data_IF_230016686907
#
_entry.id   IF_230016686907
#
_cell.length_a   1.000
_cell.length_b   1.000
_cell.length_c   1.000
_cell.angle_alpha   90.00
_cell.angle_beta   90.00
_cell.angle_gamma   90.00
#
_symmetry.space_group_name_H-M   'P 1'
#
loop_
_entity.id
_entity.type
_entity.pdbx_description
1 polymer ?
#
# COMPACT_ATOMS: atom_id res chain seq x y z
N UNK A 1 -25.36 19.41 -17.22
CA UNK A 1 -23.95 19.00 -16.96
C UNK A 1 -23.34 19.98 -16.03
N UNK A 2 -22.25 20.39 -15.48
CA UNK A 2 -21.75 21.82 -15.47
C UNK A 2 -20.27 21.94 -15.97
N UNK A 3 -20.10 22.31 -17.32
CA UNK A 3 -18.76 22.03 -18.01
C UNK A 3 -17.82 22.83 -16.97
N UNK A 4 -17.91 23.63 -16.31
CA UNK A 4 -16.69 24.52 -15.98
C UNK A 4 -16.63 23.78 -14.29
N UNK A 5 -16.88 22.89 -14.06
CA UNK A 5 -16.74 21.89 -12.80
C UNK A 5 -16.52 21.05 -13.29
N UNK A 6 -16.51 20.37 -14.56
CA UNK A 6 -15.59 19.26 -14.73
C UNK A 6 -14.27 19.86 -15.60
N UNK A 7 -14.35 20.98 -16.36
CA UNK A 7 -12.87 21.21 -16.52
C UNK A 7 -11.99 21.59 -15.75
N UNK A 8 -12.55 21.77 -14.37
CA UNK A 8 -12.05 22.29 -12.62
C UNK A 8 -11.42 20.84 -12.46
N UNK A 9 -12.56 20.19 -12.46
CA UNK A 9 -12.35 18.63 -11.98
C UNK A 9 -10.88 17.99 -12.92
N UNK A 10 -10.88 17.91 -14.19
CA UNK A 10 -9.73 17.58 -15.18
C UNK A 10 -8.18 18.82 -14.44
N UNK A 11 -7.95 19.80 -14.75
CA UNK A 11 -7.31 20.52 -14.51
C UNK A 11 -6.50 19.93 -12.91
N UNK A 12 -7.34 19.57 -11.71
CA UNK A 12 -6.79 19.16 -10.53
C UNK A 12 -6.38 17.72 -10.82
N UNK A 13 -6.73 16.90 -11.51
CA UNK A 13 -6.18 15.86 -11.93
C UNK A 13 -4.92 15.45 -12.92
N UNK A 14 -5.05 17.02 -13.71
CA UNK A 14 -3.87 16.98 -14.23
C UNK A 14 -2.39 17.71 -13.30
N UNK A 15 -3.03 18.39 -12.16
CA UNK A 15 -1.56 19.09 -11.44
C UNK A 15 -1.05 17.86 -10.61
N UNK A 16 -2.24 17.30 -10.03
CA UNK A 16 -2.16 15.46 -9.13
C UNK A 16 -0.99 15.35 -9.58
N UNK A 17 -1.30 14.70 -10.69
CA UNK A 17 -0.35 13.90 -11.73
C UNK A 17 0.99 14.54 -11.93
N UNK A 18 1.31 15.69 -12.58
CA UNK A 18 2.65 16.59 -12.37
C UNK A 18 3.39 16.33 -10.81
N UNK A 19 2.48 16.65 -9.63
CA UNK A 19 3.27 16.68 -8.61
C UNK A 19 3.52 15.12 -8.19
N UNK A 20 2.86 14.24 -7.96
CA UNK A 20 3.39 13.14 -8.08
C UNK A 20 4.76 12.99 -8.97
N UNK A 21 4.71 13.23 -10.08
CA UNK A 21 6.21 13.24 -10.90
C UNK A 21 7.33 13.99 -10.40
N UNK A 22 7.11 15.00 -9.81
CA UNK A 22 8.21 15.69 -9.06
C UNK A 22 8.07 14.64 -8.02
N UNK A 23 7.37 14.74 -7.35
CA UNK A 23 7.94 14.02 -5.80
C UNK A 23 8.70 12.96 -6.14
N UNK A 24 8.24 12.02 -6.87
CA UNK A 24 8.90 10.59 -7.49
C UNK A 24 10.52 11.13 -7.76
N UNK A 25 10.63 12.10 -8.62
CA UNK A 25 11.96 12.21 -9.22
C UNK A 25 12.76 12.55 -8.15
N UNK A 26 12.26 13.77 -7.38
CA UNK A 26 12.81 14.04 -5.75
C UNK A 26 13.33 13.09 -5.47
N UNK A 27 12.57 11.72 -5.18
CA UNK A 27 12.89 10.66 -4.28
C UNK A 27 14.15 9.58 -4.88
N UNK A 28 14.07 9.74 -5.86
CA UNK A 28 14.38 9.10 -7.25
C UNK A 28 16.70 9.56 -6.89
N UNK A 29 16.36 10.79 -6.96
CA UNK A 29 17.26 11.82 -6.99
C UNK A 29 18.18 11.52 -5.36
N UNK A 30 17.12 11.55 -4.47
CA UNK A 30 17.60 11.50 -2.95
C UNK A 30 18.28 10.05 -2.61
N UNK A 31 17.49 9.04 -2.98
CA UNK A 31 17.83 7.22 -3.19
C UNK A 31 19.32 6.96 -3.62
N UNK A 32 19.62 8.00 -5.11
CA UNK A 32 20.87 7.73 -5.86
C UNK A 32 21.83 8.36 -4.70
N UNK A 33 21.91 9.91 -4.14
CA UNK A 33 22.72 10.52 -3.42
C UNK A 33 22.61 9.31 -2.03
N UNK A 34 21.74 8.74 -0.99
CA UNK A 34 22.01 8.06 0.09
C UNK A 34 23.19 7.02 -0.27
N UNK A 35 22.88 6.26 -1.57
CA UNK A 35 23.61 5.22 -1.91
C UNK A 35 24.63 5.64 -1.63
N UNK A 36 25.30 6.78 -2.26
CA UNK A 36 26.79 7.55 -2.40
C UNK A 36 27.18 8.19 -0.91
N UNK A 37 26.30 8.26 -0.85
CA UNK A 37 26.80 9.25 1.28
C UNK A 37 26.49 7.71 2.49
N UNK A 38 26.04 6.39 2.09
CA UNK A 38 26.18 5.18 3.30
C UNK A 38 26.95 4.84 3.03
N UNK A 39 28.05 4.52 2.25
CA UNK A 39 29.71 4.04 2.43
C UNK A 39 30.39 4.70 3.05
N UNK A 40 30.46 6.49 2.49
CA UNK A 40 31.15 7.49 3.22
C UNK A 40 30.79 7.34 4.60
N UNK A 41 29.44 7.12 4.98
CA UNK A 41 29.42 7.42 6.47
C UNK A 41 30.31 6.22 7.43
N UNK A 42 29.83 5.16 7.13
CA UNK A 42 30.72 3.90 7.27
C UNK A 42 32.18 3.90 6.95
N UNK A 43 32.86 3.97 5.74
CA UNK A 43 34.26 4.54 6.05
C UNK A 43 34.87 5.10 6.86
N UNK A 44 34.08 6.55 7.07
CA UNK A 44 34.31 8.11 8.06
C UNK A 44 33.78 7.55 9.79
N UNK A 45 33.24 6.46 9.93
CA UNK A 45 33.07 6.01 11.00
C UNK A 45 31.81 7.10 11.79
N UNK A 46 31.39 7.99 10.72
CA UNK A 46 30.03 8.50 11.07
C UNK A 46 28.84 8.30 11.37
N UNK A 47 28.30 8.04 13.00
CA UNK A 47 26.89 7.68 12.76
C UNK A 47 26.11 8.87 12.48
N UNK A 48 26.39 10.38 12.86
CA UNK A 48 25.43 11.02 12.70
C UNK A 48 26.53 12.59 11.95
N UNK A 49 25.85 13.59 11.31
CA UNK A 49 26.18 14.86 10.57
C UNK A 49 25.03 15.55 11.05
N UNK A 50 25.24 16.62 11.32
CA UNK A 50 24.18 17.94 11.35
C UNK A 50 24.47 18.85 10.62
N UNK A 51 23.99 19.49 9.39
CA UNK A 51 24.07 20.18 8.35
C UNK A 51 23.00 21.25 8.20
N UNK A 52 22.67 22.37 7.56
CA UNK A 52 21.84 23.55 7.00
C UNK A 52 20.60 23.16 8.23
N UNK A 53 20.72 22.75 9.53
CA UNK A 53 19.80 22.97 10.85
C UNK A 53 19.13 21.57 10.57
N UNK A 54 19.68 20.22 10.02
CA UNK A 54 18.76 18.93 10.10
C UNK A 54 20.47 18.14 10.44
N UNK A 55 19.78 17.13 11.11
CA UNK A 55 20.91 15.69 11.28
C UNK A 55 20.30 14.56 10.30
N UNK A 56 21.38 14.23 9.68
CA UNK A 56 21.35 12.89 9.01
C UNK A 56 22.24 12.16 9.58
N UNK A 57 21.49 10.48 9.87
CA UNK A 57 21.94 9.74 10.50
C UNK A 57 22.10 8.24 10.22
N UNK A 58 22.66 7.09 10.64
CA UNK A 58 22.71 5.86 10.05
C UNK A 58 21.17 5.68 10.55
N UNK A 59 20.04 5.08 10.45
CA UNK A 59 18.87 4.58 10.95
C UNK A 59 19.22 2.78 10.81
N UNK A 60 19.58 1.89 11.89
CA UNK A 60 19.62 0.09 11.43
C UNK A 60 17.97 0.21 11.93
N UNK A 61 17.22 -0.23 10.59
CA UNK A 61 16.22 -1.21 10.71
C UNK A 61 15.64 -2.63 10.44
N UNK A 62 15.29 -2.97 11.32
CA UNK A 62 14.78 -4.35 11.23
C UNK A 62 13.53 -4.92 10.51
N UNK A 63 13.59 -5.83 9.53
CA UNK A 63 12.56 -5.95 9.04
C UNK A 63 12.56 -7.60 8.96
N UNK A 64 11.15 -8.52 9.48
CA UNK A 64 11.02 -9.16 9.81
C UNK A 64 10.01 -9.60 8.85
N UNK A 65 10.00 -10.96 8.11
CA UNK A 65 9.60 -11.77 7.22
C UNK A 65 9.75 -13.23 7.58
N UNK A 66 8.11 -13.96 6.89
CA UNK A 66 8.50 -15.12 7.18
C UNK A 66 9.24 -16.09 6.23
N UNK A 67 9.98 -17.02 7.10
CA UNK A 67 10.99 -17.80 6.48
C UNK A 67 10.10 -18.44 5.06
N UNK A 68 10.86 -18.87 4.27
CA UNK A 68 10.29 -19.22 2.86
C UNK A 68 8.79 -18.73 2.46
N UNK A 69 8.48 -17.41 3.03
CA UNK A 69 6.93 -17.49 2.29
C UNK A 69 5.60 -17.58 3.98
N UNK A 70 6.24 -18.65 4.75
CA UNK A 70 5.26 -19.78 5.45
C UNK A 70 5.00 -18.78 6.44
N UNK A 71 3.64 -17.70 6.31
CA UNK A 71 3.08 -17.24 6.78
C UNK A 71 2.05 -18.07 8.22
N UNK A 72 1.67 -19.08 7.77
CA UNK A 72 1.02 -20.22 8.45
C UNK A 72 1.59 -20.44 9.98
N UNK A 73 3.18 -20.70 9.22
CA UNK A 73 3.91 -21.15 10.55
C UNK A 73 4.15 -20.24 11.24
N UNK A 74 4.48 -18.81 10.88
CA UNK A 74 4.85 -17.40 11.74
C UNK A 74 3.65 -16.96 12.50
N UNK A 75 2.52 -17.42 11.68
CA UNK A 75 0.95 -17.29 12.51
C UNK A 75 0.91 -17.78 13.65
N UNK A 76 1.13 -19.57 13.67
CA UNK A 76 1.00 -20.28 14.66
C UNK A 76 2.12 -20.07 16.10
N UNK A 77 3.36 -19.64 15.20
CA UNK A 77 4.61 -19.51 16.40
C UNK A 77 3.98 -18.26 17.38
N UNK A 78 3.49 -17.14 16.51
CA UNK A 78 2.96 -15.72 17.29
C UNK A 78 1.87 -16.12 18.48
N UNK A 79 0.50 -16.79 18.14
CA UNK A 79 -0.12 -17.66 18.92
C UNK A 79 0.57 -18.39 20.15
N UNK A 80 1.16 -19.29 19.78
CA UNK A 80 2.12 -20.16 21.19
C UNK A 80 2.81 -19.21 21.63
N UNK A 81 3.58 -17.48 21.28
CA UNK A 81 4.24 -17.01 21.81
C UNK A 81 3.33 -16.04 22.41
N UNK A 82 2.08 -16.14 22.35
CA UNK A 82 0.68 -15.08 23.32
C UNK A 82 1.16 -13.79 22.34
N UNK A 83 1.63 -13.60 21.06
CA UNK A 83 1.71 -12.37 20.27
C UNK A 83 0.40 -12.68 19.45
N UNK A 84 -0.64 -13.06 19.54
CA UNK A 84 -1.76 -12.87 18.44
C UNK A 84 -2.17 -11.46 17.74
N UNK A 85 -1.95 -10.38 18.94
CA UNK A 85 -2.44 -9.39 18.29
C UNK A 85 -1.51 -9.25 17.44
N UNK A 86 -0.32 -9.59 16.85
CA UNK A 86 0.50 -9.25 15.74
C UNK A 86 -0.05 -10.46 14.37
N UNK A 87 -1.01 -11.12 14.75
CA UNK A 87 -1.62 -11.69 13.29
C UNK A 87 -3.04 -11.36 13.23
N UNK A 88 -3.30 -10.96 11.97
CA UNK A 88 -4.65 -10.63 11.41
C UNK A 88 -5.23 -11.52 10.88
N UNK A 89 -6.40 -12.24 11.54
CA UNK A 89 -7.32 -12.98 10.97
C UNK A 89 -8.23 -12.20 10.16
N UNK A 90 -7.56 -11.94 9.19
CA UNK A 90 -8.10 -11.95 7.39
C UNK A 90 -8.80 -12.38 6.33
N UNK A 91 -9.83 -12.38 5.98
CA UNK A 91 -10.17 -12.86 4.44
C UNK A 91 -10.05 -11.73 3.67
N UNK A 92 -9.85 -12.24 2.46
CA UNK A 92 -9.66 -11.18 1.04
C UNK A 92 -11.20 -10.66 0.80
N UNK A 93 -10.78 -9.08 0.55
CA UNK A 93 -11.83 -8.23 0.12
C UNK A 93 -12.28 -8.77 -1.19
N UNK A 94 -11.48 -8.37 -1.89
CA UNK A 94 -11.15 -8.62 -3.66
C UNK A 94 -11.51 -10.22 -4.10
N UNK A 95 -11.04 -10.96 -3.30
CA UNK A 95 -11.52 -12.47 -3.67
C UNK A 95 -13.27 -12.76 -3.06
N UNK A 96 -13.17 -12.47 -1.87
CA UNK A 96 -14.77 -12.63 -1.81
C UNK A 96 -15.73 -11.26 -2.70
N UNK A 97 -15.30 -10.18 -2.96
CA UNK A 97 -16.53 -9.17 -3.77
C UNK A 97 -16.17 -9.68 -5.48
N UNK A 98 -15.28 -10.99 -5.55
CA UNK A 98 -15.10 -11.19 -6.78
C UNK A 98 -16.49 -12.74 -6.56
N UNK A 99 -16.26 -13.67 -6.00
CA UNK A 99 -17.04 -14.56 -5.30
C UNK A 99 -19.02 -13.93 -5.69
N UNK A 100 -18.61 -12.99 -4.98
CA UNK A 100 -20.24 -12.22 -4.78
C UNK A 100 -20.43 -11.15 -6.50
N UNK A 101 -19.87 -11.13 -6.76
CA UNK A 101 -19.78 -10.67 -7.99
C UNK A 101 -19.97 -11.91 -8.91
N UNK A 102 -19.84 -13.26 -9.28
CA UNK A 102 -19.90 -14.63 -9.69
C UNK A 102 -21.40 -15.09 -9.62
N UNK A 103 -21.54 -14.95 -8.42
CA UNK A 103 -22.80 -15.43 -7.96
C UNK A 103 -23.76 -14.33 -8.21
N UNK A 104 -23.84 -12.89 -8.62
CA UNK A 104 -24.57 -11.71 -9.05
C UNK A 104 -24.85 -12.50 -10.55
N UNK A 105 -23.35 -12.39 -11.16
CA UNK A 105 -23.17 -12.88 -12.54
C UNK A 105 -24.03 -14.51 -12.99
N UNK A 106 -23.97 -15.31 -12.40
CA UNK A 106 -25.02 -16.57 -12.61
C UNK A 106 -26.67 -16.22 -11.97
N UNK A 107 -27.32 -15.68 -11.33
CA UNK A 107 -27.88 -15.13 -10.78
C UNK A 107 -28.85 -15.96 -9.30
N UNK A 108 -27.61 -16.11 -8.82
CA UNK A 108 -27.51 -17.20 -7.40
C UNK A 108 -27.13 -15.93 -6.67
N UNK A 109 -28.36 -16.30 -5.56
CA UNK A 109 -28.31 -15.89 -4.48
C UNK A 109 -26.97 -15.81 -3.13
N UNK A 110 -26.72 -14.76 -2.18
CA UNK A 110 -25.61 -14.69 -1.38
C UNK A 110 -26.58 -15.86 -0.53
N UNK A 111 -25.29 -16.84 0.27
CA UNK A 111 -25.62 -17.50 1.19
C UNK A 111 -26.13 -16.77 2.45
N UNK A 112 -26.99 -17.33 3.39
CA UNK A 112 -28.06 -16.77 4.23
C UNK A 112 -26.98 -16.27 5.71
N UNK A 113 -25.92 -17.01 5.83
CA UNK A 113 -24.60 -16.81 6.72
C UNK A 113 -24.15 -15.90 6.26
N UNK A 114 -23.59 -15.43 5.03
CA UNK A 114 -23.06 -14.70 4.62
C UNK A 114 -24.01 -12.95 4.24
N UNK A 115 -24.66 -13.30 3.94
CA UNK A 115 -26.22 -11.96 3.64
C UNK A 115 -26.44 -11.28 4.97
N UNK A 116 -26.23 -12.08 6.55
CA UNK A 116 -26.12 -11.13 7.71
C UNK A 116 -25.24 -10.48 8.01
N UNK A 117 -24.25 -10.71 7.41
CA UNK A 117 -22.57 -9.79 8.27
C UNK A 117 -22.01 -9.08 6.82
N UNK A 118 -22.51 -9.30 5.49
CA UNK A 118 -22.01 -8.72 4.47
C UNK A 118 -23.08 -7.34 4.17
N UNK A 119 -22.43 -6.11 3.60
CA UNK A 119 -22.74 -4.80 3.39
C UNK A 119 -22.34 -4.95 1.66
N UNK A 120 -23.62 -4.40 1.41
CA UNK A 120 -23.26 -4.54 -0.32
C UNK A 120 -23.19 -3.76 -1.25
N UNK A 121 -22.54 -2.79 -1.55
CA UNK A 121 -22.65 -1.38 -2.41
C UNK A 121 -22.09 -1.69 -3.53
N UNK A 122 -23.23 -0.56 -4.69
CA UNK A 122 -22.94 -0.45 -5.99
C UNK A 122 -22.03 0.52 -6.58
N UNK A 123 -21.04 0.63 -7.16
CA UNK A 123 -20.35 2.01 -7.44
C UNK A 123 -19.96 1.96 -8.66
N UNK A 124 -20.26 3.32 -9.37
CA UNK A 124 -20.79 2.71 -10.45
C UNK A 124 -19.13 3.92 -11.52
N UNK A 125 -18.62 2.91 -12.17
CA UNK A 125 -17.31 3.47 -12.91
C UNK A 125 -17.40 3.55 -14.12
N UNK A 126 -16.77 4.83 -14.17
CA UNK A 126 -16.37 5.07 -15.81
C UNK A 126 -14.28 4.14 -15.95
N UNK A 127 -14.98 3.23 -17.35
CA UNK A 127 -13.92 2.51 -17.48
C UNK A 127 -13.83 2.39 -18.94
N UNK A 128 -12.90 2.91 -19.35
CA UNK A 128 -11.96 2.55 -21.05
C UNK A 128 -11.44 0.96 -21.32
N UNK A 129 -11.09 -0.13 -22.25
CA UNK A 129 -10.81 -1.16 -22.46
C UNK A 129 -9.86 -0.58 -23.63
N UNK A 130 -8.66 -1.51 -24.13
CA UNK A 130 -8.10 -1.64 -24.78
C UNK A 130 -9.02 -2.41 -26.12
N UNK A 131 -8.70 -2.26 -27.63
CA UNK A 131 -8.90 -3.21 -28.50
C UNK A 131 -7.98 -4.21 -28.62
#
# INVERSE_FOLDING_TARGET
MNTEELKRFVALEERRRQLEAEVDAVKAEAAELEQRLLPQFEQGGFEKISIDGRTVYIERKLWAKARDGDKAAVCKALKRCRLGDYVEETFNTNSLSAYVRELDREGRPLPPSLREVLEISEVFKLRTRRS
#
